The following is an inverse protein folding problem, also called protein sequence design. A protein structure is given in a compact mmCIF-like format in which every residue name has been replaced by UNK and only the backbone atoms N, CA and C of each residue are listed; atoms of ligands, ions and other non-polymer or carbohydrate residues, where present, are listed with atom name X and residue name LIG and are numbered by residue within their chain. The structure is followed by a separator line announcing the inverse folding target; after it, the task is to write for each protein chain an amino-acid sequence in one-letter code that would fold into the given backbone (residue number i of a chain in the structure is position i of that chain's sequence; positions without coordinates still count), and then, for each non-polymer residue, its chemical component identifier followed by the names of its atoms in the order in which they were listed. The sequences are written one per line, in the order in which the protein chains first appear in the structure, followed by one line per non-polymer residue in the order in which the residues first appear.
data_IF_758347649824
#
_entry.id   IF_758347649824
#
_cell.length_a   1.000
_cell.length_b   1.000
_cell.length_c   1.000
_cell.angle_alpha   90.00
_cell.angle_beta   90.00
_cell.angle_gamma   90.00
#
_symmetry.space_group_name_H-M   'P 1'
#
loop_
_entity.id
_entity.type
_entity.pdbx_description
1 polymer ?
#
# COMPACT_ATOMS: atom_id res chain seq x y z
N UNK A 1 -20.58 15.80 -11.38
CA UNK A 1 -19.47 15.91 -11.04
C UNK A 1 -18.54 14.90 -12.02
N UNK A 2 -18.43 13.73 -11.75
CA UNK A 2 -17.65 12.54 -11.92
C UNK A 2 -18.36 12.56 -13.84
N UNK A 3 -18.95 12.48 -14.12
CA UNK A 3 -19.60 12.41 -15.52
C UNK A 3 -18.42 13.36 -16.30
N UNK A 4 -18.38 14.11 -16.01
CA UNK A 4 -17.64 15.49 -16.49
C UNK A 4 -16.46 14.83 -16.52
N UNK A 5 -15.89 14.33 -15.33
CA UNK A 5 -14.31 14.07 -15.17
C UNK A 5 -13.86 12.78 -16.53
N UNK A 6 -15.15 11.84 -16.46
CA UNK A 6 -15.15 10.62 -17.10
C UNK A 6 -15.33 11.32 -18.36
N UNK A 7 -16.13 12.32 -19.10
CA UNK A 7 -15.88 12.67 -20.36
C UNK A 7 -14.75 13.43 -20.99
N UNK A 8 -13.95 14.75 -19.91
CA UNK A 8 -12.67 15.06 -20.12
C UNK A 8 -11.45 14.12 -20.26
N UNK A 9 -11.94 12.85 -19.38
CA UNK A 9 -10.95 11.37 -19.66
C UNK A 9 -10.95 10.86 -21.09
N UNK A 10 -11.94 10.39 -21.93
CA UNK A 10 -12.31 10.16 -23.21
C UNK A 10 -11.81 11.06 -23.83
N UNK A 11 -11.90 12.16 -24.04
CA UNK A 11 -11.30 13.10 -24.49
C UNK A 11 -9.54 13.25 -24.43
N UNK A 12 -9.25 13.15 -23.40
CA UNK A 12 -7.37 12.20 -23.68
C UNK A 12 -7.70 11.42 -23.97
N UNK A 13 -8.37 10.21 -23.97
CA UNK A 13 -7.56 9.12 -24.17
C UNK A 13 -7.89 9.16 -25.90
N UNK A 14 -8.94 9.94 -26.71
CA UNK A 14 -8.97 10.09 -27.94
C UNK A 14 -7.96 10.80 -28.69
N UNK A 15 -6.90 11.25 -28.20
CA UNK A 15 -5.45 11.26 -28.75
C UNK A 15 -4.40 10.72 -28.78
N UNK A 16 -4.65 9.15 -28.10
CA UNK A 16 -3.76 8.04 -28.60
C UNK A 16 -4.50 7.30 -29.33
N UNK A 17 -4.90 7.55 -30.75
CA UNK A 17 -6.17 6.62 -31.71
C UNK A 17 -4.92 5.13 -31.71
N UNK A 18 -3.79 5.02 -31.37
CA UNK A 18 -2.99 4.14 -31.89
C UNK A 18 -3.05 2.87 -30.39
N UNK A 19 -3.86 3.22 -29.53
CA UNK A 19 -3.74 2.30 -28.37
C UNK A 19 -5.49 1.38 -29.15
N UNK A 20 -5.36 0.10 -28.85
CA UNK A 20 -5.93 -1.17 -28.95
C UNK A 20 -7.38 -1.15 -28.01
N UNK A 21 -7.06 -0.79 -26.52
CA UNK A 21 -7.61 -0.73 -25.60
C UNK A 21 -7.53 0.67 -24.63
N UNK A 22 -9.10 1.78 -25.16
CA UNK A 22 -8.99 2.94 -24.45
C UNK A 22 -8.61 3.05 -23.20
N UNK A 23 -8.75 2.20 -22.26
CA UNK A 23 -7.84 2.21 -20.72
C UNK A 23 -6.14 2.43 -20.88
N UNK A 24 -5.85 1.68 -21.61
CA UNK A 24 -4.47 1.60 -21.72
C UNK A 24 -4.12 3.05 -21.54
N UNK A 25 -4.49 4.14 -22.88
CA UNK A 25 -3.97 5.24 -22.50
C UNK A 25 -3.75 6.22 -21.44
N UNK A 26 -4.80 5.21 -20.36
CA UNK A 26 -4.86 6.22 -19.11
C UNK A 26 -3.81 5.64 -18.40
N UNK A 27 -3.33 4.05 -18.31
CA UNK A 27 -2.73 3.77 -17.25
C UNK A 27 -0.92 3.99 -17.68
N UNK A 28 -0.75 4.62 -18.98
CA UNK A 28 0.39 4.55 -19.24
C UNK A 28 0.75 5.74 -18.40
N UNK A 29 0.14 6.62 -18.33
CA UNK A 29 0.64 7.94 -17.31
C UNK A 29 1.30 7.31 -15.70
N UNK A 30 0.89 6.05 -15.27
CA UNK A 30 1.37 5.81 -14.44
C UNK A 30 1.95 4.53 -13.68
N UNK A 31 1.67 3.47 -15.27
CA UNK A 31 2.51 1.64 -15.46
C UNK A 31 3.04 1.79 -16.62
N UNK A 32 4.29 2.55 -17.39
CA UNK A 32 4.25 2.86 -18.51
C UNK A 32 5.02 1.23 -19.55
N UNK A 33 3.86 0.97 -20.22
CA UNK A 33 4.38 -0.24 -21.02
C UNK A 33 3.71 -0.83 -20.73
N UNK A 34 2.39 -0.92 -19.72
CA UNK A 34 1.92 -2.22 -19.10
C UNK A 34 0.27 -2.39 -20.00
N UNK A 35 -0.07 -3.01 -20.18
CA UNK A 35 -1.74 -3.20 -20.97
C UNK A 35 -3.01 -3.46 -20.08
N UNK A 36 -4.02 -3.47 -20.33
CA UNK A 36 -4.97 -4.34 -19.61
C UNK A 36 -5.03 -5.36 -19.36
N UNK A 37 -4.45 -6.15 -20.78
CA UNK A 37 -4.55 -7.33 -20.88
C UNK A 37 -3.53 -7.88 -19.99
N UNK A 38 -2.42 -7.49 -19.86
CA UNK A 38 -1.36 -7.75 -19.11
C UNK A 38 -2.03 -7.88 -17.57
N UNK A 39 -2.60 -6.93 -17.17
CA UNK A 39 -3.54 -6.48 -15.48
C UNK A 39 -4.19 -7.41 -15.27
N UNK A 40 -5.30 -7.91 -16.52
CA UNK A 40 -5.80 -8.95 -16.74
C UNK A 40 -5.23 -10.18 -16.54
N UNK A 41 -3.96 -10.85 -17.37
CA UNK A 41 -3.48 -11.93 -17.00
C UNK A 41 -2.81 -12.43 -15.56
N UNK A 42 -2.08 -10.89 -14.77
CA UNK A 42 -1.90 -10.84 -13.67
C UNK A 42 -2.92 -11.14 -12.48
N UNK A 43 -4.30 -10.22 -12.58
CA UNK A 43 -5.29 -10.30 -11.63
C UNK A 43 -5.43 -11.68 -11.42
N UNK A 44 -6.07 -12.57 -12.59
CA UNK A 44 -6.81 -14.02 -12.89
C UNK A 44 -6.01 -14.90 -12.02
N UNK A 45 -4.23 -15.01 -12.26
CA UNK A 45 -3.45 -15.61 -11.48
C UNK A 45 -3.25 -15.31 -10.11
N UNK A 46 -3.76 -14.37 -9.69
CA UNK A 46 -3.73 -13.86 -8.02
C UNK A 46 -4.95 -13.91 -7.48
N UNK A 47 -6.21 -14.15 -8.06
CA UNK A 47 -7.73 -14.35 -8.12
C UNK A 47 -7.28 -16.43 -7.33
N UNK A 48 -7.25 -16.94 -8.55
CA UNK A 48 -6.42 -18.00 -8.46
C UNK A 48 -6.38 -18.80 -6.92
N UNK A 49 -5.10 -17.95 -6.35
CA UNK A 49 -4.74 -18.12 -5.19
C UNK A 49 -5.78 -17.38 -3.98
N UNK A 50 -5.97 -16.22 -4.14
CA UNK A 50 -6.71 -15.51 -3.08
C UNK A 50 -8.35 -15.81 -2.99
N UNK A 51 -9.22 -16.31 -3.68
CA UNK A 51 -10.30 -16.34 -3.67
C UNK A 51 -10.86 -17.71 -2.83
N UNK A 52 -9.65 -18.89 -2.95
CA UNK A 52 -9.86 -19.99 -1.80
C UNK A 52 -9.46 -19.44 -0.51
N UNK A 53 -8.06 -19.24 -0.19
CA UNK A 53 -8.02 -18.14 0.84
C UNK A 53 -8.87 -17.77 1.65
N UNK A 54 -9.43 -16.64 0.87
CA UNK A 54 -10.92 -16.07 1.52
C UNK A 54 -11.65 -16.47 1.68
N UNK A 55 -11.95 -18.10 1.39
CA UNK A 55 -13.26 -18.66 1.89
C UNK A 55 -12.96 -18.80 3.08
N UNK A 56 -11.12 -19.88 3.39
CA UNK A 56 -10.92 -19.96 4.69
C UNK A 56 -10.89 -18.79 5.77
N UNK A 57 -10.21 -17.89 5.39
CA UNK A 57 -10.42 -16.53 6.47
C UNK A 57 -11.81 -16.50 6.95
N UNK A 58 -12.94 -16.69 5.73
CA UNK A 58 -13.95 -15.99 6.05
C UNK A 58 -14.60 -17.42 7.04
N UNK A 59 -14.13 -18.06 6.83
CA UNK A 59 -14.95 -19.90 7.55
C UNK A 59 -13.87 -19.64 9.09
N UNK A 60 -12.84 -18.46 9.61
CA UNK A 60 -11.73 -18.69 10.43
C UNK A 60 -11.98 -17.19 10.58
N UNK A 61 -12.65 -16.14 10.65
CA UNK A 61 -12.83 -14.97 11.01
C UNK A 61 -11.98 -14.63 12.12
N UNK A 62 -13.01 -15.09 13.30
CA UNK A 62 -12.37 -15.05 15.09
C UNK A 62 -11.19 -15.97 15.28
N UNK A 63 -10.27 -16.52 14.36
CA UNK A 63 -9.24 -16.95 15.12
C UNK A 63 -8.04 -16.39 15.46
N UNK A 64 -8.00 -15.04 14.87
CA UNK A 64 -7.05 -14.25 15.40
C UNK A 64 -7.97 -13.19 15.99
N UNK A 65 -7.12 -13.04 17.65
CA UNK A 65 -7.66 -11.63 18.24
C UNK A 65 -6.45 -10.79 18.16
N UNK A 66 -7.08 -9.66 17.35
CA UNK A 66 -6.75 -8.48 17.57
C UNK A 66 -7.09 -7.50 18.33
N UNK A 67 -7.78 -7.23 19.60
CA UNK A 67 -8.05 -6.83 20.46
C UNK A 67 -7.04 -5.33 20.98
N UNK A 68 -5.59 -6.43 21.38
CA UNK A 68 -4.79 -5.82 21.86
C UNK A 68 -4.51 -4.49 21.04
N UNK A 69 -4.71 -4.46 19.78
CA UNK A 69 -4.49 -2.96 18.61
C UNK A 69 -5.94 -1.73 18.66
N UNK A 70 -6.61 -2.47 19.52
CA UNK A 70 -7.64 -1.38 19.78
C UNK A 70 -7.85 -0.90 21.07
N UNK A 71 -8.16 0.49 21.06
CA UNK A 71 -8.85 0.82 22.31
C UNK A 71 -8.19 2.22 22.70
N UNK A 72 -7.24 2.32 23.53
CA UNK A 72 -7.06 3.87 23.57
C UNK A 72 -5.23 4.05 23.61
N UNK A 73 -5.20 4.81 22.55
CA UNK A 73 -3.34 4.82 22.04
C UNK A 73 -3.06 6.24 22.15
N UNK A 74 -2.75 6.86 22.66
CA UNK A 74 -2.90 8.53 22.67
C UNK A 74 -1.81 8.92 21.90
N UNK A 75 -2.81 10.04 20.88
CA UNK A 75 -1.05 10.22 19.51
C UNK A 75 -0.28 10.36 19.70
N UNK A 76 0.29 11.46 20.60
CA UNK A 76 1.61 11.94 21.01
C UNK A 76 2.81 10.50 21.27
N UNK A 77 2.00 9.24 21.88
CA UNK A 77 2.76 8.27 21.98
C UNK A 77 2.83 7.31 20.53
N UNK A 78 2.19 7.47 19.69
CA UNK A 78 2.15 6.79 18.16
C UNK A 78 3.01 7.32 17.80
N UNK A 79 3.18 9.01 17.99
CA UNK A 79 4.01 9.64 17.36
C UNK A 79 5.60 9.23 17.72
N UNK A 80 5.54 9.06 19.34
CA UNK A 80 6.96 8.95 19.61
C UNK A 80 7.67 7.20 19.68
N UNK A 81 6.44 6.48 19.13
CA UNK A 81 6.63 5.15 18.21
C UNK A 81 6.96 5.23 17.39
N UNK A 82 6.33 5.88 16.48
CA UNK A 82 6.48 5.80 15.08
C UNK A 82 8.36 6.41 14.31
N UNK A 83 8.72 7.91 15.37
CA UNK A 83 9.89 8.22 15.13
C UNK A 83 10.74 6.83 15.47
N UNK A 84 10.83 6.48 16.76
CA UNK A 84 11.57 5.35 17.22
C UNK A 84 11.94 4.30 16.64
N UNK A 85 10.77 4.19 15.95
CA UNK A 85 10.72 2.63 14.65
C UNK A 85 11.41 2.78 13.67
N UNK A 86 11.41 4.09 12.94
CA UNK A 86 12.09 5.00 12.22
C UNK A 86 13.34 5.46 12.10
N UNK A 87 13.78 6.01 13.38
CA UNK A 87 14.78 6.26 13.76
C UNK A 87 16.22 4.84 13.37
N UNK A 88 15.67 3.97 13.00
CA UNK A 88 16.62 2.67 13.01
C UNK A 88 16.78 2.19 11.15
N UNK A 89 15.83 2.84 10.08
CA UNK A 89 15.62 3.06 9.06
C UNK A 89 16.60 3.98 8.09
N UNK A 90 17.62 3.75 9.05
CA UNK A 90 18.81 4.98 8.13
C UNK A 90 18.36 6.15 7.63
N UNK A 91 17.70 6.92 7.61
CA UNK A 91 17.50 8.29 6.99
C UNK A 91 18.53 9.33 7.76
N UNK A 92 19.06 10.17 7.14
CA UNK A 92 19.73 11.25 7.58
C UNK A 92 18.61 12.24 8.55
N UNK A 93 19.03 12.00 9.82
CA UNK A 93 18.18 12.96 10.58
C UNK A 93 17.43 14.70 10.74
N UNK A 94 18.61 14.89 9.52
CA UNK A 94 18.19 16.40 8.71
C UNK A 94 17.40 16.92 7.41
N UNK A 95 17.38 14.92 6.89
CA UNK A 95 16.64 15.16 5.56
C UNK A 95 15.16 14.42 5.57
N UNK A 96 14.53 14.14 7.04
CA UNK A 96 13.42 14.06 6.81
C UNK A 96 12.25 14.38 7.95
N UNK A 97 10.94 14.21 7.41
CA UNK A 97 10.28 14.34 8.90
C UNK A 97 9.15 14.04 8.45
N UNK A 98 8.56 13.39 9.84
CA UNK A 98 6.78 12.74 10.12
C UNK A 98 5.89 13.99 10.58
N UNK A 99 4.69 13.97 10.08
CA UNK A 99 3.62 14.48 10.31
C UNK A 99 2.44 13.82 9.95
N UNK A 100 1.51 14.46 11.30
CA UNK A 100 0.05 14.36 11.36
C UNK A 100 -0.95 14.70 10.01
N UNK A 101 -1.94 13.86 9.23
CA UNK A 101 -2.80 14.40 7.97
C UNK A 101 -3.86 13.75 8.09
N UNK A 102 -4.60 13.67 7.51
CA UNK A 102 -6.26 12.96 7.22
C UNK A 102 -5.51 12.01 6.24
N UNK A 103 -5.36 11.94 5.23
CA UNK A 103 -4.57 10.62 4.27
C UNK A 103 -2.92 10.90 4.21
N UNK A 104 -2.43 9.66 4.47
CA UNK A 104 -1.08 9.13 4.84
C UNK A 104 -0.45 9.92 3.16
N UNK A 105 0.68 10.57 3.24
CA UNK A 105 1.03 10.25 1.83
C UNK A 105 3.02 10.57 2.09
N UNK A 106 3.85 10.35 1.03
CA UNK A 106 5.05 10.21 1.16
C UNK A 106 5.47 11.59 -0.08
N UNK A 107 6.42 12.64 0.22
CA UNK A 107 6.64 13.50 -1.10
C UNK A 107 7.86 13.73 -0.29
N UNK A 108 8.74 14.00 -1.78
CA UNK A 108 10.47 14.48 -1.55
C UNK A 108 10.19 15.88 -2.39
N UNK A 109 10.51 16.50 -2.15
CA UNK A 109 11.23 17.71 -2.85
C UNK A 109 12.90 17.93 -3.31
N UNK A 110 13.46 16.85 -3.08
CA UNK A 110 14.77 16.61 -3.21
C UNK A 110 15.05 15.36 -2.76
N UNK A 111 16.41 14.28 -3.18
CA UNK A 111 16.81 12.99 -2.73
C UNK A 111 17.15 13.58 -1.43
N UNK A 112 17.87 14.83 -0.46
CA UNK A 112 17.42 14.81 0.92
C UNK A 112 16.50 16.08 1.67
N UNK A 113 15.21 15.84 1.03
CA UNK A 113 14.24 15.94 1.89
C UNK A 113 13.32 15.38 1.37
N UNK A 114 12.69 14.30 2.57
CA UNK A 114 11.35 13.11 2.43
C UNK A 114 10.78 13.72 3.68
N UNK A 115 9.64 14.01 3.00
CA UNK A 115 8.13 14.40 4.05
C UNK A 115 7.52 13.10 4.13
N UNK A 116 6.95 12.72 4.78
CA UNK A 116 6.17 11.56 5.17
C UNK A 116 5.15 12.14 5.92
N UNK A 117 3.98 11.67 5.98
CA UNK A 117 3.16 11.73 6.51
C UNK A 117 2.01 10.45 7.04
N UNK A 118 1.62 10.89 8.26
CA UNK A 118 0.24 9.48 8.98
C UNK A 118 -0.58 10.17 10.07
N UNK A 119 -1.12 9.13 10.29
CA UNK A 119 -3.22 9.61 10.71
C UNK A 119 -2.91 9.00 12.18
N UNK A 120 -2.66 9.65 13.05
CA UNK A 120 -3.27 8.68 14.34
C UNK A 120 -5.02 8.66 14.66
N UNK A 121 -4.90 7.60 14.58
CA UNK A 121 -6.22 7.07 14.93
C UNK A 121 -6.22 6.55 16.98
N UNK A 122 -6.78 7.43 18.02
CA UNK A 122 -6.56 6.94 18.95
C UNK A 122 -7.29 5.62 19.79
N UNK A 123 -8.00 5.21 18.97
CA UNK A 123 -8.82 3.96 18.92
C UNK A 123 -7.88 3.20 18.12
N UNK A 124 -7.09 2.85 17.58
CA UNK A 124 -6.51 1.78 16.59
C UNK A 124 -5.05 2.36 16.27
N UNK A 125 -3.77 1.53 17.22
CA UNK A 125 -2.71 1.28 16.79
C UNK A 125 -2.25 1.52 15.15
N UNK A 126 -2.66 0.71 14.75
CA UNK A 126 -2.61 -0.37 13.44
C UNK A 126 -2.32 1.03 12.51
N UNK A 127 -3.36 2.08 12.27
CA UNK A 127 -3.51 2.96 11.34
C UNK A 127 -1.83 3.65 10.87
N UNK A 128 -1.72 4.60 12.52
CA UNK A 128 -0.29 5.09 12.57
C UNK A 128 0.92 4.38 12.16
N UNK A 129 0.83 3.25 12.95
CA UNK A 129 1.98 2.27 12.74
C UNK A 129 2.17 1.78 11.41
N UNK A 130 1.51 1.05 10.61
CA UNK A 130 1.39 0.34 9.65
C UNK A 130 1.98 1.75 8.06
N UNK A 131 0.89 2.74 8.27
CA UNK A 131 0.68 4.51 7.84
C UNK A 131 2.42 5.15 7.74
N UNK A 132 2.88 4.72 8.78
CA UNK A 132 4.56 5.65 8.75
C UNK A 132 5.17 4.38 8.26
N UNK A 133 5.08 2.76 7.99
CA UNK A 133 6.01 1.88 7.36
C UNK A 133 5.92 2.40 6.24
N UNK A 134 4.45 2.32 5.39
CA UNK A 134 4.31 2.41 4.20
C UNK A 134 4.76 3.65 3.70
N UNK A 135 4.33 5.07 4.10
CA UNK A 135 5.16 6.30 3.60
C UNK A 135 6.09 6.30 3.85
N UNK A 136 7.65 5.51 4.68
CA UNK A 136 8.40 5.58 4.56
C UNK A 136 9.03 4.79 3.61
N UNK A 137 8.75 3.44 3.10
CA UNK A 137 9.07 2.95 2.29
C UNK A 137 9.40 3.79 0.59
N UNK A 138 8.12 4.52 0.68
CA UNK A 138 8.25 5.76 -0.32
C UNK A 138 9.03 6.47 -0.35
N UNK A 139 9.70 6.81 0.62
CA UNK A 139 10.38 8.05 0.88
C UNK A 139 11.74 7.55 0.88
N UNK A 140 12.16 6.38 1.34
CA UNK A 140 13.36 5.74 0.83
C UNK A 140 13.90 5.22 -0.55
N UNK A 141 12.66 4.98 -1.30
CA UNK A 141 12.94 5.24 -2.76
C UNK A 141 13.62 6.25 -3.16
N UNK A 142 13.25 7.19 -3.24
CA UNK A 142 13.31 8.89 -3.63
C UNK A 142 14.62 9.04 -2.55
N UNK A 143 14.47 8.79 -1.57
CA UNK A 143 15.97 9.16 -1.22
C UNK A 143 17.51 8.22 -1.47
N UNK A 144 16.67 6.71 -2.02
CA UNK A 144 17.97 5.86 -2.82
C UNK A 144 18.40 6.46 -3.99
N UNK A 145 17.38 7.41 -4.75
CA UNK A 145 18.09 7.80 -6.08
C UNK A 145 19.22 8.23 -6.20
N UNK A 146 20.09 8.36 -7.57
CA UNK A 146 21.70 8.83 -7.06
C UNK A 146 21.02 10.39 -7.58
N UNK A 147 22.24 11.08 -6.61
CA UNK A 147 22.11 12.48 -6.64
C UNK A 147 22.58 13.19 -7.97
N UNK A 148 23.65 12.31 -8.70
CA UNK A 148 23.47 12.65 -9.98
C UNK A 148 22.53 12.85 -11.25
N UNK A 149 21.39 12.33 -10.70
CA UNK A 149 20.27 12.55 -11.76
C UNK A 149 19.52 13.68 -11.00
N UNK A 150 19.94 14.38 -9.75
CA UNK A 150 18.97 15.65 -9.72
C UNK A 150 19.04 16.81 -10.67
N UNK A 151 17.51 17.01 -10.67
CA UNK A 151 16.77 18.44 -11.67
C UNK A 151 16.98 17.34 -13.04
N UNK A 152 16.91 16.10 -13.12
CA UNK A 152 16.71 15.95 -14.46
C UNK A 152 15.43 14.78 -14.09
N UNK A 153 14.54 14.53 -15.54
CA UNK A 153 13.01 13.79 -15.27
C UNK A 153 13.44 12.45 -15.32
N UNK A 154 14.95 11.86 -14.58
CA UNK A 154 15.10 10.35 -13.63
C UNK A 154 15.20 10.61 -12.77
N UNK A 155 15.29 11.49 -11.98
CA UNK A 155 15.21 11.65 -10.31
C UNK A 155 14.03 11.48 -9.88
N UNK A 156 13.40 10.36 -9.88
CA UNK A 156 12.23 9.72 -9.33
C UNK A 156 11.65 8.25 -9.35
N UNK A 157 11.02 7.83 -8.91
CA UNK A 157 10.66 6.34 -8.94
C UNK A 157 9.94 6.52 -10.15
N UNK A 158 10.61 5.00 -11.07
CA UNK A 158 10.04 5.01 -12.26
C UNK A 158 8.99 4.72 -12.56
N UNK A 159 8.43 3.83 -12.03
CA UNK A 159 6.66 3.88 -12.10
C UNK A 159 6.21 4.27 -10.87
N UNK A 160 4.66 4.19 -10.82
CA UNK A 160 4.05 3.78 -9.76
C UNK A 160 3.73 2.35 -9.02
N UNK A 161 4.10 1.19 -9.63
CA UNK A 161 3.96 0.07 -9.12
C UNK A 161 4.93 -0.30 -8.31
N UNK A 162 6.12 0.27 -9.53
CA UNK A 162 7.53 -0.14 -8.50
C UNK A 162 7.87 0.86 -7.58
N UNK A 163 7.12 2.11 -7.30
CA UNK A 163 7.55 2.90 -5.94
C UNK A 163 6.08 2.28 -5.02
N UNK A 164 5.11 1.73 -5.11
CA UNK A 164 4.15 0.76 -3.96
C UNK A 164 4.93 -0.62 -3.97
N UNK A 165 5.77 -1.04 -4.46
CA UNK A 165 6.73 -2.12 -4.11
C UNK A 165 7.39 -1.45 -2.98
N UNK A 166 7.57 -0.76 -3.09
CA UNK A 166 8.74 -0.20 -1.69
C UNK A 166 8.16 -0.21 -0.80
N UNK A 167 6.99 0.39 -0.98
CA UNK A 167 6.25 0.69 0.41
C UNK A 167 5.23 -0.26 1.28
N UNK A 168 5.10 -1.50 0.18
CA UNK A 168 4.87 -2.79 0.62
C UNK A 168 5.45 -3.62 1.53
N UNK A 169 7.18 -3.50 0.78
CA UNK A 169 7.75 -4.39 1.37
C UNK A 169 7.88 -3.81 2.56
N UNK A 170 8.01 -2.37 2.78
CA UNK A 170 8.49 -1.86 3.84
C UNK A 170 7.58 -2.11 5.30
N UNK A 171 6.15 -1.52 4.84
CA UNK A 171 5.06 -1.93 5.58
C UNK A 171 4.91 -3.35 6.26
N UNK A 172 4.91 -4.40 4.79
CA UNK A 172 4.29 -5.48 5.23
C UNK A 172 5.09 -6.94 5.07
N UNK A 173 6.10 -7.07 4.63
CA UNK A 173 7.03 -7.95 4.07
C UNK A 173 7.97 -8.08 5.07
N UNK A 174 8.63 -6.38 5.41
CA UNK A 174 9.19 -6.19 6.86
C UNK A 174 8.34 -5.99 8.24
N UNK A 175 7.55 -5.07 8.08
CA UNK A 175 6.82 -4.65 8.85
C UNK A 175 5.74 -5.12 9.88
N UNK A 176 5.25 -6.23 9.14
CA UNK A 176 4.60 -7.25 9.35
C UNK A 176 5.00 -8.85 9.72
N UNK A 177 6.42 -9.09 9.21
CA UNK A 177 7.28 -9.97 9.60
C UNK A 177 7.05 -10.39 11.01
N UNK A 178 7.10 -11.81 11.45
CA UNK A 178 7.47 -11.96 12.78
C UNK A 178 9.30 -11.64 13.39
N UNK A 179 10.40 -11.66 12.10
CA UNK A 179 11.44 -11.41 12.66
C UNK A 179 11.33 -9.31 12.85
N UNK A 180 10.77 -9.05 12.22
CA UNK A 180 10.26 -7.64 12.53
C UNK A 180 9.97 -7.22 14.00
N UNK A 181 9.10 -8.51 14.35
CA UNK A 181 8.56 -8.40 15.83
C UNK A 181 9.43 -8.63 17.01
N UNK A 182 10.35 -9.33 17.07
CA UNK A 182 11.82 -9.43 17.54
C UNK A 182 12.23 -8.17 18.08
N UNK A 183 12.57 -7.41 16.66
CA UNK A 183 12.68 -5.94 17.01
C UNK A 183 12.22 -5.01 17.61
N UNK A 184 10.88 -4.90 16.99
CA UNK A 184 10.30 -3.73 17.31
C UNK A 184 9.35 -4.27 18.58
N UNK A 185 8.52 -5.11 19.44
CA UNK A 185 7.90 -5.16 20.17
C UNK A 185 8.58 -4.77 21.89
N UNK A 186 9.93 -4.96 22.01
CA UNK A 186 10.79 -4.15 23.35
C UNK A 186 10.42 -2.70 22.81
N UNK A 187 10.54 -2.47 22.09
CA UNK A 187 10.01 -0.39 21.97
C UNK A 187 8.72 -0.69 21.97
N UNK A 188 7.37 -1.57 21.53
CA UNK A 188 6.22 -1.66 21.59
C UNK A 188 5.85 -0.86 23.03
N UNK A 189 6.74 -2.01 23.67
CA UNK A 189 6.41 -1.99 25.11
C UNK A 189 7.04 -1.10 26.08
N UNK A 190 7.65 -0.27 25.51
CA UNK A 190 8.24 0.79 26.32
C UNK A 190 7.51 1.94 25.91
N UNK A 191 6.53 2.15 24.62
CA UNK A 191 6.02 3.07 24.58
C UNK A 191 4.59 2.93 25.24
N UNK A 192 3.87 1.29 25.28
CA UNK A 192 2.25 1.18 25.91
C UNK A 192 2.61 -0.03 26.47
N UNK A 193 3.39 0.25 27.86
CA UNK A 193 3.19 -0.84 28.77
C UNK A 193 1.92 -1.08 29.53
N UNK A 194 1.15 -0.31 29.67
CA UNK A 194 -0.43 -0.81 30.25
C UNK A 194 -1.28 -1.21 28.69
N UNK A 195 -1.55 -0.94 27.62
CA UNK A 195 -2.34 -1.52 26.81
C UNK A 195 -1.86 -3.02 26.37
N UNK A 196 -0.14 -3.30 26.58
CA UNK A 196 0.11 -4.42 26.35
C UNK A 196 0.59 -5.17 27.19
N UNK A 197 0.26 -4.95 28.81
CA UNK A 197 0.40 -5.54 29.21
C UNK A 197 -0.12 -7.28 29.80
N UNK A 198 0.85 -8.43 29.35
CA UNK A 198 0.45 -9.56 29.49
C UNK A 198 0.53 -9.72 28.39
N UNK A 199 0.85 -9.12 27.07
CA UNK A 199 0.55 -9.80 25.18
C UNK A 199 1.91 -9.57 25.17
N UNK A 200 2.09 -11.11 24.44
CA UNK A 200 2.88 -11.49 24.09
C UNK A 200 3.47 -11.33 22.32
N UNK A 201 4.68 -11.40 22.32
CA UNK A 201 4.93 -10.92 21.12
C UNK A 201 4.22 -11.78 20.08
N UNK A 202 4.30 -12.94 20.25
CA UNK A 202 3.25 -13.65 19.03
C UNK A 202 2.17 -13.38 18.63
N UNK A 203 1.57 -12.81 19.98
CA UNK A 203 0.19 -12.59 19.99
C UNK A 203 0.21 -11.13 19.08
N UNK A 204 1.33 -10.45 19.54
CA UNK A 204 1.02 -9.01 18.33
C UNK A 204 1.39 -9.50 16.52
N UNK A 205 2.32 -9.99 16.91
CA UNK A 205 2.60 -10.55 15.58
C UNK A 205 1.43 -11.09 14.85
N UNK A 206 0.61 -12.22 15.41
CA UNK A 206 -1.06 -12.28 14.94
C UNK A 206 -2.02 -11.60 14.65
N UNK A 207 -2.16 -10.41 15.55
CA UNK A 207 -3.33 -9.35 15.49
C UNK A 207 -3.03 -8.33 14.60
N UNK A 208 -1.55 -8.35 13.87
CA UNK A 208 -1.18 -6.99 13.02
C UNK A 208 -1.42 -8.14 11.40
N UNK A 209 -1.53 -8.73 11.61
CA UNK A 209 -1.96 -10.42 10.47
C UNK A 209 -3.22 -10.74 10.18
N UNK A 210 -4.29 -10.38 11.21
CA UNK A 210 -5.56 -10.68 10.96
C UNK A 210 -6.22 -10.26 9.65
N UNK A 211 -6.85 -11.28 8.93
CA UNK A 211 -7.43 -11.10 7.45
C UNK A 211 -8.60 -11.58 8.34
N UNK A 212 -9.34 -9.92 7.43
CA UNK A 212 -11.48 -10.22 7.37
C UNK A 212 -11.53 -9.31 6.14
N UNK A 213 -12.32 -10.10 5.61
CA UNK A 213 -12.97 -8.84 4.31
C UNK A 213 -13.53 -7.55 4.84
N UNK A 214 -13.64 -6.60 4.31
CA UNK A 214 -13.72 -5.03 5.25
C UNK A 214 -13.64 -4.39 3.91
N UNK A 215 -14.94 -3.40 4.23
CA UNK A 215 -15.51 -2.61 3.41
C UNK A 215 -14.26 -1.45 2.55
N UNK A 216 -13.36 -0.97 3.50
CA UNK A 216 -12.39 0.46 3.42
C UNK A 216 -11.54 -0.67 2.62
N UNK A 217 -10.81 0.10 1.64
CA UNK A 217 -9.84 -0.73 0.67
C UNK A 217 -8.12 0.18 1.54
N UNK A 218 -8.26 1.45 2.02
CA UNK A 218 -7.08 1.94 2.65
C UNK A 218 -6.97 1.04 4.25
N UNK A 219 -7.91 0.61 4.73
CA UNK A 219 -8.36 -0.28 5.85
C UNK A 219 -8.29 -2.22 5.50
N UNK A 220 -8.40 -2.40 4.59
CA UNK A 220 -7.90 -3.69 4.33
C UNK A 220 -6.51 -4.61 4.74
N UNK A 221 -6.56 -5.82 4.53
CA UNK A 221 -5.75 -6.52 5.12
C UNK A 221 -4.72 -6.90 3.63
N UNK A 222 -3.61 -7.71 4.02
CA UNK A 222 -2.59 -8.27 2.66
C UNK A 222 -3.53 -8.83 1.57
N UNK A 223 -4.26 -10.03 1.84
CA UNK A 223 -4.98 -10.75 0.99
C UNK A 223 -6.61 -10.01 0.89
N UNK A 224 -7.08 -9.42 1.24
CA UNK A 224 -8.65 -8.68 0.75
C UNK A 224 -8.18 -7.71 -0.32
N UNK A 225 -6.79 -6.94 0.65
CA UNK A 225 -6.60 -5.76 -0.38
C UNK A 225 -6.46 -5.84 -1.64
N UNK A 226 -6.25 -6.49 -2.97
CA UNK A 226 -6.03 -6.67 -3.95
C UNK A 226 -7.50 -7.11 -4.78
N UNK A 227 -8.44 -7.61 -3.80
CA UNK A 227 -9.81 -7.46 -4.15
C UNK A 227 -10.14 -6.47 -4.41
N UNK A 228 -10.40 -5.03 -3.72
CA UNK A 228 -10.33 -3.77 -3.52
C UNK A 228 -10.16 -3.06 -5.23
N UNK A 229 -8.66 -3.51 -5.47
CA UNK A 229 -7.77 -2.92 -6.11
C UNK A 229 -8.93 -3.79 -8.07
N UNK A 230 -8.87 -5.08 -7.99
CA UNK A 230 -9.48 -5.93 -8.69
C UNK A 230 -11.18 -4.80 -9.13
N UNK A 231 -11.91 -4.89 -8.18
CA UNK A 231 -12.66 -4.33 -8.39
C UNK A 231 -12.88 -2.86 -9.24
N UNK A 232 -12.16 -2.21 -8.59
CA UNK A 232 -12.27 -0.69 -9.33
C UNK A 232 -11.19 -0.79 -11.31
N UNK A 233 -10.97 -1.65 -11.04
CA UNK A 233 -9.64 -2.33 -12.52
C UNK A 233 -11.14 -2.29 -13.65
N UNK A 234 -11.70 -3.45 -13.06
CA UNK A 234 -12.82 -3.89 -14.05
C UNK A 234 -14.08 -2.57 -14.19
N UNK A 235 -14.63 -2.00 -12.85
CA UNK A 235 -15.28 -1.06 -13.52
C UNK A 235 -14.51 0.44 -13.68
N UNK A 236 -13.50 0.64 -13.79
CA UNK A 236 -12.95 1.59 -15.03
C UNK A 236 -12.89 1.49 -16.30
N UNK A 237 -12.48 -0.16 -16.60
CA UNK A 237 -12.54 -0.84 -18.05
C UNK A 237 -13.52 -0.81 -18.69
N UNK A 238 -15.08 -1.14 -17.47
CA UNK A 238 -16.35 -1.17 -18.12
C UNK A 238 -16.89 0.42 -18.20
N UNK A 239 -16.39 1.59 -17.60
CA UNK A 239 -16.31 2.60 -18.01
C UNK A 239 -15.83 3.17 -19.58
N UNK A 240 -14.45 2.81 -19.43
CA UNK A 240 -14.17 3.00 -20.81
C UNK A 240 -13.94 2.59 -21.90
N UNK A 241 -14.48 1.47 -22.10
CA UNK A 241 -15.62 0.40 -23.02
C UNK A 241 -16.71 0.79 -23.36
N UNK A 242 -17.73 1.87 -22.81
CA UNK A 242 -18.80 2.55 -22.52
C UNK A 242 -20.54 1.35 -21.87
N UNK A 243 -19.43 0.30 -21.56
CA UNK A 243 -20.63 -0.80 -20.86
C UNK A 243 -21.67 -0.06 -19.75
N UNK A 244 -20.98 0.75 -19.21
CA UNK A 244 -21.55 1.31 -17.93
C UNK A 244 -21.06 2.98 -18.03
N UNK A 245 -22.17 3.79 -17.25
CA UNK A 245 -22.07 4.86 -17.32
C UNK A 245 -21.77 5.65 -15.21
N UNK A 246 -21.59 6.81 -15.26
CA UNK A 246 -21.18 7.40 -13.63
C UNK A 246 -22.33 7.03 -13.22
N UNK A 247 -24.06 6.84 -13.51
CA UNK A 247 -25.17 6.60 -12.92
C UNK A 247 -25.05 5.36 -11.97
N UNK A 248 -24.68 4.72 -12.95
CA UNK A 248 -24.64 3.11 -12.74
C UNK A 248 -24.01 2.45 -12.08
N UNK A 249 -22.81 3.45 -11.30
CA UNK A 249 -21.59 3.06 -10.67
C UNK A 249 -21.90 2.48 -9.17
N UNK A 250 -22.73 3.16 -8.60
CA UNK A 250 -22.91 2.45 -6.99
C UNK A 250 -23.98 1.40 -7.20
N UNK A 251 -24.47 0.75 -8.09
CA UNK A 251 -24.91 -0.11 -8.11
C UNK A 251 -24.23 -1.19 -8.53
N UNK A 252 -22.91 -1.45 -9.64
CA UNK A 252 -22.27 -2.22 -9.92
C UNK A 252 -21.03 -2.03 -9.02
N UNK A 253 -21.12 -1.15 -8.17
CA UNK A 253 -20.20 -1.39 -7.21
C UNK A 253 -20.25 -1.82 -5.72
N UNK A 254 -21.56 -2.30 -6.07
CA UNK A 254 -22.22 -2.82 -4.64
C UNK A 254 -22.29 -4.62 -5.18
N UNK A 255 -22.13 -4.46 -6.42
CA UNK A 255 -22.60 -5.94 -6.90
C UNK A 255 -20.96 -6.36 -6.67
N UNK A 256 -20.21 -5.76 -7.15
CA UNK A 256 -18.72 -6.35 -7.53
C UNK A 256 -18.69 -6.63 -5.76
N UNK A 257 -18.90 -5.46 -4.55
CA UNK A 257 -18.04 -5.97 -3.35
C UNK A 257 -19.30 -7.06 -2.51
N UNK A 258 -20.40 -7.47 -3.05
CA UNK A 258 -20.74 -8.85 -2.64
C UNK A 258 -20.55 -9.89 -3.17
N UNK A 259 -19.83 -9.79 -4.93
CA UNK A 259 -19.34 -10.91 -5.56
C UNK A 259 -18.17 -11.28 -4.84
N UNK A 260 -17.12 -10.53 -4.72
CA UNK A 260 -15.84 -10.99 -4.72
C UNK A 260 -15.68 -10.54 -3.28
N UNK A 261 -16.18 -9.85 -1.88
CA UNK A 261 -15.96 -10.10 -0.73
C UNK A 261 -16.78 -10.58 -0.05
N UNK A 262 -18.08 -10.17 -0.50
CA UNK A 262 -19.53 -10.91 0.28
C UNK A 262 -20.04 -10.20 1.32
N UNK A 263 -19.76 -8.96 1.04
CA UNK A 263 -20.45 -7.89 1.90
C UNK A 263 -21.43 -6.81 1.31
N UNK A 264 -22.61 -6.41 2.32
CA UNK A 264 -23.36 -5.54 1.84
C UNK A 264 -22.42 -4.16 1.60
N UNK A 265 -22.32 -3.61 1.09
CA UNK A 265 -22.33 -2.27 0.66
C UNK A 265 -23.53 -1.03 1.68
N UNK A 266 -23.34 -0.86 2.83
CA UNK A 266 -24.60 0.22 3.25
C UNK A 266 -24.86 1.81 2.94
N UNK A 267 -24.20 2.03 2.35
CA UNK A 267 -23.86 3.41 1.41
C UNK A 267 -22.98 3.71 0.98
N UNK A 268 -23.29 4.84 0.12
CA UNK A 268 -22.66 5.19 -0.83
C UNK A 268 -20.92 5.85 -0.03
N UNK A 269 -20.65 6.15 0.72
CA UNK A 269 -19.52 7.20 1.93
C UNK A 269 -19.06 5.64 1.92
N UNK A 270 -19.48 4.75 2.33
CA UNK A 270 -18.98 3.44 2.49
C UNK A 270 -18.48 2.28 1.21
N UNK A 271 -19.51 3.04 0.38
CA UNK A 271 -19.42 2.44 -1.13
C UNK A 271 -18.23 3.45 -1.77
N UNK A 272 -19.23 3.39 -3.15
CA UNK A 272 -18.46 3.70 -4.50
C UNK A 272 -17.34 5.48 -4.03
N UNK A 273 -17.48 5.90 -3.22
CA UNK A 273 -17.33 7.26 -3.04
C UNK A 273 -16.07 7.37 -1.49
N UNK A 274 -15.90 5.94 -1.44
CA UNK A 274 -14.82 5.68 0.02
C UNK A 274 -13.37 6.29 -0.55
N UNK A 275 -13.13 6.49 -1.85
CA UNK A 275 -11.95 6.75 -2.37
C UNK A 275 -12.27 7.91 -3.34
N UNK A 276 -11.00 8.97 -3.02
CA UNK A 276 -11.05 10.25 -3.67
C UNK A 276 -10.37 9.98 -5.33
N UNK A 277 -9.60 9.21 -5.60
CA UNK A 277 -9.05 8.96 -7.23
C UNK A 277 -10.26 9.42 -8.06
N UNK A 278 -11.38 9.17 -8.35
CA UNK A 278 -12.12 9.32 -9.51
C UNK A 278 -12.51 10.71 -9.46
N UNK A 279 -12.95 11.21 -8.26
CA UNK A 279 -13.18 13.06 -7.91
C UNK A 279 -12.23 13.73 -8.44
N UNK A 280 -10.90 13.14 -8.57
CA UNK A 280 -9.31 14.28 -8.79
C UNK A 280 -9.18 13.64 -10.09
N UNK A 281 -9.70 13.27 -10.35
CA UNK A 281 -9.43 11.93 -12.48
C UNK A 281 -8.23 11.19 -12.16
N UNK A 282 -7.60 10.88 -11.07
CA UNK A 282 -7.03 9.35 -11.12
C UNK A 282 -7.67 8.20 -11.60
N UNK A 283 -8.10 8.13 -12.77
CA UNK A 283 -8.36 6.89 -13.74
C UNK A 283 -7.28 6.07 -14.14
N UNK A 284 -7.06 4.78 -14.05
CA UNK A 284 -5.99 3.81 -14.47
C UNK A 284 -5.17 3.77 -13.74
N UNK A 285 -5.33 4.60 -12.52
CA UNK A 285 -3.89 4.41 -10.62
C UNK A 285 -4.23 3.15 -10.43
N UNK A 286 -5.41 2.70 -10.02
CA UNK A 286 -5.61 1.68 -8.98
C UNK A 286 -4.80 0.35 -8.89
N UNK A 287 -4.91 -0.43 -10.11
CA UNK A 287 -4.03 -1.43 -10.30
C UNK A 287 -2.15 -1.06 -10.16
N UNK A 288 -1.64 0.02 -10.33
CA UNK A 288 0.09 0.30 -9.17
C UNK A 288 -0.16 -0.26 -8.29
N UNK A 289 -1.59 -0.55 -7.63
CA UNK A 289 -1.32 -0.82 -5.80
C UNK A 289 -1.11 -2.41 -5.91
N UNK A 290 -1.75 -2.99 -6.38
CA UNK A 290 -1.90 -4.32 -6.73
C UNK A 290 -0.73 -5.23 -7.21
N UNK A 291 0.01 -4.47 -8.59
CA UNK A 291 1.20 -4.20 -8.82
C UNK A 291 2.35 -4.24 -8.15
N UNK A 292 2.49 -2.90 -7.01
CA UNK A 292 3.21 -2.66 -5.73
C UNK A 292 3.49 -4.02 -5.66
N UNK A 293 2.11 -4.67 -4.76
CA UNK A 293 2.12 -6.03 -3.71
C UNK A 293 3.31 -7.06 -4.47
N UNK A 294 3.09 -7.66 -5.85
CA UNK A 294 3.42 -8.67 -6.36
C UNK A 294 5.01 -8.32 -6.77
N UNK A 295 5.37 -6.97 -7.02
CA UNK A 295 6.88 -6.58 -7.46
C UNK A 295 7.39 -6.36 -6.45
N UNK A 296 6.53 -6.30 -5.29
CA UNK A 296 7.29 -6.09 -3.28
C UNK A 296 8.00 -7.54 -3.69
N UNK A 297 6.93 -8.35 -3.43
CA UNK A 297 7.48 -10.06 -3.56
C UNK A 297 8.51 -10.63 -4.31
N UNK A 298 8.37 -10.09 -5.40
CA UNK A 298 9.48 -10.83 -6.33
C UNK A 298 10.62 -10.25 -5.71
N UNK A 299 10.98 -8.85 -5.56
CA UNK A 299 12.15 -7.99 -5.22
C UNK A 299 12.72 -8.81 -3.74
N UNK A 300 11.37 -9.18 -2.86
CA UNK A 300 11.62 -10.11 -1.71
C UNK A 300 12.54 -11.42 -1.66
N UNK A 301 12.13 -11.90 -2.62
CA UNK A 301 12.53 -13.44 -3.19
C UNK A 301 14.15 -13.51 -4.04
N UNK A 302 14.57 -11.94 -4.44
CA UNK A 302 15.64 -12.12 -4.95
C UNK A 302 16.51 -11.24 -3.78
N UNK A 303 15.98 -10.78 -3.25
CA UNK A 303 16.98 -10.44 -1.86
C UNK A 303 17.17 -11.18 -0.62
N UNK A 304 16.43 -12.68 -0.49
CA UNK A 304 16.45 -13.49 0.31
C UNK A 304 17.47 -14.43 0.06
N UNK A 305 17.75 -14.54 -1.75
CA UNK A 305 18.86 -15.46 -1.85
C UNK A 305 20.22 -14.69 -2.23
N UNK A 306 20.06 -13.43 -1.77
CA UNK A 306 21.25 -12.24 -2.39
C UNK A 306 22.12 -12.50 -0.59
N UNK A 307 21.08 -11.78 0.32
CA UNK A 307 21.35 -11.13 1.32
C UNK A 307 21.81 -12.45 2.48
N UNK A 308 22.77 -13.13 2.76
CA UNK A 308 22.96 -13.64 4.05
C UNK A 308 22.24 -13.16 5.11
N UNK A 309 21.58 -14.33 5.92
CA UNK A 309 20.55 -13.85 6.97
C UNK A 309 20.10 -12.86 7.05
N UNK A 310 19.18 -12.29 5.99
CA UNK A 310 17.90 -11.03 6.11
C UNK A 310 17.29 -11.44 7.57
N UNK A 311 16.73 -12.34 8.01
CA UNK A 311 16.01 -12.62 8.86
C UNK A 311 16.61 -12.22 10.09
N UNK A 312 17.91 -12.64 10.55
CA UNK A 312 18.87 -12.53 11.70
C UNK A 312 18.85 -11.12 11.70
N UNK A 313 18.98 -10.30 10.75
CA UNK A 313 19.19 -8.75 10.42
C UNK A 313 18.23 -7.61 10.83
N UNK A 314 16.84 -8.43 10.42
CA UNK A 314 15.75 -7.67 10.77
C UNK A 314 15.30 -7.84 11.94
N UNK A 315 15.52 -8.67 12.70
CA UNK A 315 15.55 -9.55 14.15
C UNK A 315 16.48 -8.87 15.29
N UNK A 316 17.48 -8.04 14.52
CA UNK A 316 18.47 -7.66 15.32
C UNK A 316 18.26 -6.08 15.15
N UNK A 317 16.75 -5.24 14.37
CA UNK A 317 16.94 -4.22 13.41
C UNK A 317 18.31 -3.16 13.12
N UNK A 318 19.18 -4.37 11.99
CA UNK A 318 19.82 -3.89 11.05
C UNK A 318 19.34 -4.14 9.71
N UNK A 319 18.69 -2.71 9.27
CA UNK A 319 18.23 -2.59 7.90
C UNK A 319 19.12 -2.09 7.12
N UNK A 320 20.21 -1.66 7.10
CA UNK A 320 21.32 -1.45 5.93
C UNK A 320 21.94 -2.01 4.78
N UNK A 321 22.03 -3.21 5.56
CA UNK A 321 22.51 -4.34 4.38
C UNK A 321 20.80 -4.47 3.55
N UNK A 322 19.84 -4.31 3.47
CA UNK A 322 18.65 -4.01 2.63
C UNK A 322 18.38 -3.23 1.71
N UNK A 323 18.80 -1.63 2.29
CA UNK A 323 18.78 -0.43 1.72
C UNK A 323 19.38 -0.58 0.93
N UNK A 324 20.87 -0.83 1.20
CA UNK A 324 21.99 -1.07 0.32
C UNK A 324 22.46 -1.63 -0.82
N UNK A 325 21.52 -2.94 -0.78
CA UNK A 325 21.28 -3.84 -1.67
C UNK A 325 19.98 -3.35 -2.62
N UNK A 326 19.31 -2.58 -2.16
CA UNK A 326 17.83 -2.30 -3.09
C UNK A 326 18.27 -0.72 -3.71
N UNK A 327 19.59 0.03 -2.70
CA UNK A 327 20.32 1.28 -3.65
C UNK A 327 21.07 0.44 -4.97
N UNK A 328 21.85 -0.37 -5.09
CA UNK A 328 22.52 -1.01 -5.81
C UNK A 328 21.49 -1.45 -7.21
N UNK A 329 20.36 -2.06 -6.42
CA UNK A 329 19.91 -2.97 -7.62
C UNK A 329 18.57 -2.13 -8.25
N UNK A 330 17.95 -1.37 -7.46
CA UNK A 330 16.96 -0.25 -7.97
C UNK A 330 16.90 0.79 -7.52
N UNK A 331 17.17 1.42 -6.54
CA UNK A 331 16.80 3.18 -6.30
C UNK A 331 17.85 3.96 -7.02
N UNK A 332 18.95 3.73 -7.06
CA UNK A 332 19.72 4.79 -8.01
C UNK A 332 19.55 4.92 -8.94
N UNK A 333 18.89 3.99 -10.03
CA UNK A 333 18.22 4.55 -10.90
C UNK A 333 17.72 5.88 -11.28
N UNK A 334 16.34 5.89 -10.71
CA UNK A 334 15.06 6.70 -10.96
C UNK A 334 14.22 5.25 -10.98
#
# INVERSE_FOLDING_TARGET
YLEKMIELKRRYVACFPEVAEPWDALFEDYEPGMTAAEVKTVFARVQEGLTPLMKLVADNQDAVDDSAMHGHFPAAQQEKLSRRLLGHWGFNDAGWRLDPTAHPFASSAATTDVRITTRYDEGFLNSSLFGTLHECGHGMYEAGVSPTLERTPLCHGVSLGLHESQSRMWENLIGRSRDYWRFAYPILLEEFPEQFKGVSEEQIHRAVNKMAPSLIRVEADEASYTLHIIIRFELELAIFRGEIQASDLEEAWNAKYKEYLGLDVPDAARGVLQDVHWSVGLLGYFPCYALGNIISCQIWDRMNREISDINGKIAAGEFAPLQDWLREHLWRYG
#
